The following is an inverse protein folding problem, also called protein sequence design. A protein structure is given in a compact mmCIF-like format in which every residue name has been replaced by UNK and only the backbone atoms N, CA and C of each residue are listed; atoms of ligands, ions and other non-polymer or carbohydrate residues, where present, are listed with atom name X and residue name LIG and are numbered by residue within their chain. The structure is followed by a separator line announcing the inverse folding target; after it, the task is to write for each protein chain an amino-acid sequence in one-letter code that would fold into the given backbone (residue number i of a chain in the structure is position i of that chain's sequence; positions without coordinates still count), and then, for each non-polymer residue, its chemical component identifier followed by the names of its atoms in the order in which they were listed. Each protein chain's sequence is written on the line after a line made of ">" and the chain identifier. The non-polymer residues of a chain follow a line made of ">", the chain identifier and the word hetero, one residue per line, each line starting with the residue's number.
data_IF_709026735854
#
_entry.id   IF_709026735854
#
_cell.length_a   1.000
_cell.length_b   1.000
_cell.length_c   1.000
_cell.angle_alpha   90.00
_cell.angle_beta   90.00
_cell.angle_gamma   90.00
#
_symmetry.space_group_name_H-M   'P 1'
#
loop_
_entity.id
_entity.type
_entity.pdbx_description
1 polymer ?
#
# COMPACT_ATOMS: atom_id res chain seq x y z
N UNK A 1 42.68 -23.01 8.86
CA UNK A 1 41.71 -23.55 9.48
C UNK A 1 40.04 -22.92 9.43
N UNK A 2 38.96 -23.32 9.43
CA UNK A 2 38.08 -22.14 9.67
C UNK A 2 37.80 -21.58 11.11
N UNK A 3 37.69 -20.20 11.25
CA UNK A 3 37.57 -19.31 12.47
C UNK A 3 36.30 -18.89 12.79
N UNK A 4 36.05 -19.17 13.83
CA UNK A 4 34.58 -18.68 14.80
C UNK A 4 34.61 -17.02 14.82
N UNK A 5 33.68 -16.39 13.92
CA UNK A 5 33.45 -14.93 13.55
C UNK A 5 31.76 -14.58 14.11
N UNK A 6 32.04 -13.54 15.18
CA UNK A 6 30.81 -13.42 16.08
C UNK A 6 30.11 -12.23 15.11
N UNK A 7 29.24 -11.93 14.67
CA UNK A 7 28.10 -11.50 14.01
C UNK A 7 27.36 -10.99 14.78
N UNK A 8 27.25 -9.63 14.77
CA UNK A 8 26.64 -8.55 15.45
C UNK A 8 25.68 -7.84 14.31
N UNK A 9 24.10 -7.96 14.33
CA UNK A 9 23.40 -6.59 13.90
C UNK A 9 22.41 -6.06 15.03
N UNK A 10 21.69 -4.77 14.00
CA UNK A 10 20.89 -3.91 14.92
C UNK A 10 20.10 -3.35 13.86
N UNK A 11 18.70 -3.05 14.18
CA UNK A 11 17.87 -2.23 12.69
C UNK A 11 18.22 -0.81 13.79
N UNK A 12 18.87 0.21 12.90
CA UNK A 12 18.82 1.38 13.62
C UNK A 12 18.01 2.33 12.26
N UNK A 13 17.90 3.71 12.74
CA UNK A 13 16.68 4.43 12.17
C UNK A 13 17.48 5.63 10.90
N UNK A 14 17.02 5.18 9.67
CA UNK A 14 17.16 6.13 8.87
C UNK A 14 17.50 7.68 8.70
N UNK A 15 18.71 8.31 8.62
CA UNK A 15 18.71 9.74 8.44
C UNK A 15 18.08 10.26 6.99
N UNK A 16 16.87 10.65 7.14
CA UNK A 16 16.45 11.84 6.14
C UNK A 16 17.35 12.52 5.25
N UNK A 17 18.30 13.07 6.27
CA UNK A 17 18.78 14.12 5.34
C UNK A 17 19.92 13.40 4.10
N UNK A 18 20.45 12.14 4.73
CA UNK A 18 21.26 11.67 3.85
C UNK A 18 20.37 11.28 2.43
N UNK A 19 18.95 10.88 2.37
CA UNK A 19 18.42 10.03 1.58
C UNK A 19 17.41 10.99 0.64
N UNK A 20 17.36 12.15 0.94
CA UNK A 20 16.46 13.31 0.38
C UNK A 20 17.37 13.98 -0.98
N UNK A 21 18.89 14.14 -0.50
CA UNK A 21 19.71 14.86 -1.78
C UNK A 21 19.96 13.92 -2.83
N UNK A 22 20.02 12.89 -2.64
CA UNK A 22 20.05 11.39 -3.51
C UNK A 22 18.83 10.92 -4.26
N UNK A 23 17.65 11.53 -3.76
CA UNK A 23 16.90 11.05 -4.59
C UNK A 23 16.37 9.85 -4.38
N UNK A 24 16.49 9.59 -3.21
CA UNK A 24 16.44 7.83 -2.75
C UNK A 24 15.23 7.79 -1.71
N UNK A 25 14.72 6.53 -1.46
CA UNK A 25 13.69 6.36 -0.18
C UNK A 25 13.48 5.10 0.21
N UNK A 26 13.79 5.38 1.50
CA UNK A 26 14.03 4.20 2.83
C UNK A 26 12.98 2.57 2.04
N UNK A 27 13.16 1.51 1.34
CA UNK A 27 12.42 0.63 1.17
C UNK A 27 12.41 -0.61 1.79
N UNK A 28 13.03 -0.45 3.33
CA UNK A 28 13.15 -1.86 4.28
C UNK A 28 13.95 -0.61 5.43
N UNK A 29 14.29 -1.96 6.37
CA UNK A 29 15.07 -1.26 7.54
C UNK A 29 16.40 -1.06 7.15
N UNK A 30 16.98 -0.35 7.81
CA UNK A 30 18.23 0.06 7.92
C UNK A 30 19.03 -1.34 9.08
N UNK A 31 20.10 -1.91 8.41
CA UNK A 31 20.71 -2.90 9.46
C UNK A 31 22.64 -2.54 9.22
N UNK A 32 22.47 -1.90 10.96
CA UNK A 32 23.85 -1.60 11.32
C UNK A 32 24.37 -3.29 11.90
N UNK A 33 25.48 -3.45 10.83
CA UNK A 33 26.24 -4.81 11.10
C UNK A 33 27.48 -4.75 11.34
N UNK A 34 27.79 -5.56 12.49
CA UNK A 34 29.19 -5.80 13.01
C UNK A 34 30.10 -7.17 13.14
N UNK A 35 31.13 -7.24 13.24
CA UNK A 35 31.46 -9.01 13.55
C UNK A 35 33.28 -7.74 14.31
N UNK A 36 33.86 -9.25 14.87
CA UNK A 36 35.03 -9.75 15.19
C UNK A 36 35.96 -9.14 14.19
N UNK A 37 35.37 -10.02 12.81
CA UNK A 37 36.45 -10.04 11.61
C UNK A 37 35.38 -9.34 9.96
N UNK A 38 36.06 -8.22 9.82
CA UNK A 38 35.44 -7.76 8.45
C UNK A 38 35.05 -8.56 7.32
N UNK A 39 35.89 -9.45 6.89
CA UNK A 39 35.88 -11.06 6.09
C UNK A 39 35.54 -11.55 6.03
N UNK A 40 34.62 -11.62 7.26
CA UNK A 40 34.03 -13.02 7.41
C UNK A 40 32.27 -13.33 6.62
N UNK A 41 32.32 -11.65 6.17
CA UNK A 41 30.53 -11.68 5.53
C UNK A 41 31.04 -11.29 3.83
N UNK A 42 30.95 -11.70 2.89
CA UNK A 42 31.04 -11.50 1.47
C UNK A 42 30.06 -10.81 0.66
N UNK A 43 28.61 -11.43 0.87
CA UNK A 43 27.83 -11.16 0.73
C UNK A 43 26.25 -10.52 2.22
N UNK A 44 25.48 -9.89 1.36
CA UNK A 44 24.14 -9.56 2.22
C UNK A 44 22.94 -9.98 1.17
N UNK A 45 21.65 -10.57 2.14
CA UNK A 45 20.65 -10.83 1.94
C UNK A 45 19.53 -9.43 2.23
N UNK A 46 18.99 -9.31 2.04
CA UNK A 46 18.75 -8.08 2.30
C UNK A 46 17.07 -7.78 1.89
N UNK A 47 16.33 -8.49 2.63
CA UNK A 47 14.78 -8.75 2.30
C UNK A 47 13.72 -7.20 2.25
N UNK A 48 13.19 -7.32 0.90
CA UNK A 48 12.05 -6.45 0.26
C UNK A 48 11.00 -6.99 0.33
N UNK A 49 9.83 -5.84 -0.02
CA UNK A 49 8.74 -6.21 -0.29
C UNK A 49 7.86 -5.86 -1.35
N UNK A 50 8.59 -5.83 -2.56
CA UNK A 50 8.30 -5.63 -4.27
C UNK A 50 7.55 -6.34 -4.41
N UNK A 51 6.19 -6.56 -4.97
CA UNK A 51 5.72 -7.79 -5.95
C UNK A 51 6.41 -7.57 -6.99
N UNK A 52 5.97 -9.01 -7.49
CA UNK A 52 6.70 -9.37 -8.60
C UNK A 52 6.61 -8.23 -10.00
N UNK A 53 5.18 -7.96 -9.90
CA UNK A 53 5.09 -6.86 -11.19
C UNK A 53 5.72 -5.32 -10.92
N UNK A 54 6.39 -5.27 -9.68
CA UNK A 54 6.65 -4.15 -9.39
C UNK A 54 8.77 -4.28 -9.32
N UNK A 55 8.86 -5.59 -9.54
CA UNK A 55 10.32 -6.11 -9.63
C UNK A 55 10.15 -6.34 -11.42
N UNK A 56 9.63 -6.04 -12.54
CA UNK A 56 9.83 -5.59 -13.74
C UNK A 56 9.85 -4.10 -14.43
N UNK A 57 10.39 -3.21 -13.06
CA UNK A 57 10.90 -2.50 -13.19
C UNK A 57 12.41 -2.02 -12.97
N UNK A 58 13.25 -2.63 -13.74
CA UNK A 58 14.85 -2.00 -14.04
C UNK A 58 15.11 -0.95 -12.83
N UNK A 59 16.56 -1.44 -11.84
CA UNK A 59 17.03 -0.21 -11.10
C UNK A 59 15.72 0.33 -10.25
N UNK A 60 14.35 -0.23 -9.80
CA UNK A 60 13.61 -0.30 -8.40
C UNK A 60 14.34 -0.14 -7.51
N UNK A 61 14.99 -0.84 -7.30
CA UNK A 61 15.66 -1.36 -5.61
C UNK A 61 17.16 -0.97 -5.75
N UNK A 62 17.71 0.08 -4.90
CA UNK A 62 19.49 -0.37 -5.07
C UNK A 62 19.33 -0.59 -3.37
N UNK A 63 20.99 -0.95 -3.10
CA UNK A 63 21.57 -0.83 -1.84
C UNK A 63 22.21 0.35 -1.16
N UNK A 64 21.59 0.67 -0.20
CA UNK A 64 22.59 1.79 0.73
C UNK A 64 23.62 1.32 1.56
N UNK A 65 25.08 1.93 1.38
CA UNK A 65 25.89 1.47 2.54
C UNK A 65 26.83 2.79 3.25
N UNK A 66 26.47 2.92 4.01
CA UNK A 66 26.50 4.04 5.39
C UNK A 66 27.51 3.94 6.36
N UNK A 67 29.10 4.38 5.93
CA UNK A 67 30.48 4.39 6.85
C UNK A 67 30.39 5.92 7.70
N UNK A 68 31.49 5.96 8.18
CA UNK A 68 32.06 7.12 8.38
C UNK A 68 32.43 8.28 7.65
N UNK A 69 32.41 8.02 6.38
CA UNK A 69 33.09 8.46 5.27
C UNK A 69 31.63 9.18 4.35
N UNK A 70 30.38 8.48 5.27
CA UNK A 70 29.51 8.94 4.75
C UNK A 70 28.41 7.92 3.58
N UNK A 71 27.56 8.40 3.09
CA UNK A 71 26.48 7.41 2.34
C UNK A 71 27.29 6.83 0.77
N UNK A 72 26.81 5.92 0.65
CA UNK A 72 27.22 5.03 -0.49
C UNK A 72 26.29 4.62 -1.39
N UNK A 73 26.40 4.34 -2.59
CA UNK A 73 25.01 3.73 -3.34
C UNK A 73 25.46 2.01 -3.78
N UNK A 74 25.32 0.74 -3.53
CA UNK A 74 25.77 -0.34 -4.39
C UNK A 74 24.60 -0.34 -5.07
N UNK A 75 25.06 -1.24 -6.41
CA UNK A 75 24.39 -1.89 -7.29
C UNK A 75 24.38 -3.15 -6.41
N UNK A 76 23.27 -4.14 -6.85
CA UNK A 76 22.99 -5.21 -6.42
C UNK A 76 23.70 -6.40 -7.92
N UNK A 77 23.56 -7.35 -6.57
CA UNK A 77 24.96 -8.82 -7.49
C UNK A 77 23.03 -9.31 -8.38
N UNK A 78 22.22 -9.12 -7.79
CA UNK A 78 20.89 -10.03 -8.30
C UNK A 78 19.30 -9.44 -7.30
N UNK A 79 18.37 -9.39 -7.66
CA UNK A 79 17.12 -9.00 -7.24
C UNK A 79 16.31 -9.96 -7.77
N UNK A 80 15.60 -11.00 -6.40
CA UNK A 80 15.13 -12.08 -6.40
C UNK A 80 13.71 -12.07 -6.16
N UNK A 81 12.26 -12.77 -6.17
CA UNK A 81 11.35 -12.31 -5.56
C UNK A 81 10.89 -12.39 -4.34
N UNK A 82 12.25 -12.02 -3.21
CA UNK A 82 12.12 -12.23 -1.62
C UNK A 82 13.07 -10.95 -1.50
N UNK A 83 14.24 -10.72 -1.99
CA UNK A 83 15.18 -10.18 -1.51
C UNK A 83 16.31 -9.86 -2.12
N UNK A 84 17.30 -8.46 -2.32
CA UNK A 84 18.28 -7.99 -2.93
C UNK A 84 19.81 -8.69 -1.92
N UNK A 85 20.71 -9.84 -3.86
CA UNK A 85 21.78 -9.51 -3.39
C UNK A 85 22.90 -9.09 -3.53
N UNK A 86 24.04 -8.46 -2.06
CA UNK A 86 24.94 -7.24 -2.75
C UNK A 86 26.17 -8.07 -2.05
N UNK A 87 27.11 -7.50 -2.33
CA UNK A 87 28.49 -7.57 -1.92
C UNK A 87 28.81 -6.60 -1.34
N UNK A 88 29.74 -6.95 0.42
CA UNK A 88 30.20 -6.50 0.81
C UNK A 88 31.27 -5.80 1.06
N UNK A 89 31.78 -4.55 0.58
CA UNK A 89 32.94 -4.07 0.70
C UNK A 89 33.32 -3.69 2.29
N UNK A 90 32.64 -3.73 3.39
CA UNK A 90 33.17 -3.92 4.73
C UNK A 90 31.99 -3.79 5.72
N UNK A 91 31.97 -3.97 7.31
CA UNK A 91 31.00 -3.91 7.75
C UNK A 91 30.40 -2.75 8.67
N UNK A 92 29.16 -2.60 8.01
CA UNK A 92 28.66 -1.16 8.27
C UNK A 92 27.25 -1.06 8.53
N UNK A 93 26.31 0.16 8.56
CA UNK A 93 25.14 0.16 8.18
C UNK A 93 24.57 0.09 6.62
N UNK A 94 23.93 -1.11 6.40
CA UNK A 94 23.16 -1.52 5.22
C UNK A 94 21.59 -1.57 5.00
N UNK A 95 21.43 -0.79 3.88
CA UNK A 95 19.89 -0.85 3.99
C UNK A 95 19.11 -0.59 2.65
N UNK A 96 17.75 -1.10 1.93
CA UNK A 96 17.43 -0.57 0.86
C UNK A 96 16.69 0.35 0.61
N UNK A 97 17.16 1.23 -0.49
CA UNK A 97 16.51 2.67 -0.96
C UNK A 97 15.46 1.69 -2.53
N UNK A 98 14.55 2.83 -2.60
CA UNK A 98 14.13 2.72 -3.63
C UNK A 98 14.91 3.90 -4.58
N UNK A 99 14.39 4.41 -5.84
CA UNK A 99 14.74 5.34 -6.74
C UNK A 99 13.71 5.97 -7.19
N UNK A 100 13.22 7.24 -6.13
CA UNK A 100 12.20 7.86 -5.90
C UNK A 100 11.53 8.02 -7.43
N UNK A 101 12.27 8.31 -8.15
CA UNK A 101 11.37 8.57 -9.89
C UNK A 101 10.73 7.42 -10.03
N UNK A 102 11.70 5.90 -10.17
CA UNK A 102 11.25 4.96 -10.70
C UNK A 102 10.01 4.37 -9.70
N UNK A 103 10.07 4.63 -8.55
CA UNK A 103 9.15 4.59 -7.30
C UNK A 103 7.80 4.89 -7.53
N UNK A 104 7.71 6.06 -8.05
CA UNK A 104 6.84 6.59 -8.04
C UNK A 104 6.06 6.32 -9.39
N UNK A 105 6.59 5.94 -10.64
CA UNK A 105 5.79 5.50 -11.26
C UNK A 105 5.43 3.88 -10.86
N UNK A 106 5.91 3.17 -10.13
CA UNK A 106 5.78 2.22 -9.46
C UNK A 106 4.49 1.96 -8.43
N UNK A 107 4.31 2.97 -7.40
CA UNK A 107 3.58 3.54 -6.17
C UNK A 107 2.20 3.34 -6.92
N UNK A 108 1.92 2.71 -8.06
CA UNK A 108 0.46 2.80 -8.08
C UNK A 108 0.19 0.70 -8.28
N UNK A 109 1.23 0.10 -7.70
CA UNK A 109 1.40 -1.47 -7.48
C UNK A 109 1.51 -1.53 -5.81
N UNK A 110 0.76 -2.47 -5.28
CA UNK A 110 0.99 -2.63 -4.30
C UNK A 110 2.09 -3.37 -3.58
N UNK A 111 2.27 -3.28 -2.35
CA UNK A 111 3.74 -4.20 -1.70
C UNK A 111 3.15 -5.64 -0.91
N UNK A 112 3.96 -6.52 -1.04
CA UNK A 112 3.72 -7.42 -0.03
C UNK A 112 4.20 -7.07 1.68
N UNK A 113 2.94 -6.61 1.64
CA UNK A 113 2.52 -6.68 3.41
C UNK A 113 2.15 -8.03 4.20
N UNK A 114 2.20 -7.31 5.55
CA UNK A 114 1.88 -8.45 6.83
C UNK A 114 1.01 -7.78 7.37
N UNK A 115 -0.16 -8.96 8.50
CA UNK A 115 -1.52 -8.57 8.83
C UNK A 115 -0.66 -9.21 10.05
N UNK A 116 -0.29 -8.15 10.77
CA UNK A 116 0.49 -8.77 12.71
C UNK A 116 -0.85 -8.32 13.50
N UNK A 117 -1.28 -9.37 14.34
CA UNK A 117 -1.95 -9.41 15.68
C UNK A 117 -1.34 -9.73 17.36
N UNK A 118 -1.57 -8.40 18.03
CA UNK A 118 -1.36 -8.62 19.31
C UNK A 118 -2.56 -8.55 20.43
N UNK A 119 -2.39 -9.60 21.08
CA UNK A 119 -4.05 -9.39 21.69
C UNK A 119 -3.29 -9.28 23.41
N UNK A 120 -3.62 -8.07 23.78
CA UNK A 120 -3.29 -7.03 25.27
C UNK A 120 -3.91 -7.93 26.01
N UNK A 121 -3.02 -8.06 27.42
CA UNK A 121 -3.50 -8.44 28.87
C UNK A 121 -5.06 -7.84 28.81
N UNK A 122 -5.95 -8.63 29.50
CA UNK A 122 -7.28 -8.40 29.81
C UNK A 122 -7.66 -7.28 30.75
N UNK A 123 -8.35 -5.94 30.90
CA UNK A 123 -8.52 -4.91 31.49
C UNK A 123 -10.32 -5.30 32.11
N UNK A 124 -10.52 -5.90 33.12
CA UNK A 124 -11.45 -5.91 33.98
C UNK A 124 -12.64 -6.87 33.29
N UNK A 125 -13.41 -5.86 32.01
CA UNK A 125 -14.27 -6.62 30.80
C UNK A 125 -13.98 -6.78 29.81
N UNK A 126 -13.34 -5.67 29.24
CA UNK A 126 -12.77 -5.66 27.50
C UNK A 126 -11.14 -6.01 27.48
N UNK A 127 -11.02 -6.37 26.65
CA UNK A 127 -9.55 -6.67 25.72
C UNK A 127 -9.84 -6.26 24.67
N UNK A 128 -7.94 -5.80 24.80
CA UNK A 128 -7.74 -4.96 23.18
C UNK A 128 -6.87 -6.08 22.58
N UNK A 129 -7.24 -6.24 21.03
CA UNK A 129 -6.73 -6.73 20.24
C UNK A 129 -6.32 -5.84 18.91
N UNK A 130 -4.87 -6.05 18.89
CA UNK A 130 -3.97 -4.51 18.62
C UNK A 130 -3.99 -4.94 17.01
N UNK A 131 -4.48 -4.69 15.67
CA UNK A 131 -3.94 -4.75 14.23
C UNK A 131 -2.48 -4.05 13.54
N UNK A 132 -2.02 -4.71 13.19
CA UNK A 132 -0.85 -3.61 12.21
C UNK A 132 -0.96 -4.25 10.93
N UNK A 133 -1.09 -3.34 10.25
CA UNK A 133 -0.44 -2.84 9.19
C UNK A 133 1.14 -2.65 8.60
N UNK A 134 2.01 -3.39 8.03
CA UNK A 134 3.12 -2.98 7.92
C UNK A 134 3.55 -4.09 6.28
N UNK A 135 4.79 -3.33 6.10
CA UNK A 135 5.45 -3.72 4.74
C UNK A 135 5.88 -5.30 5.29
N UNK A 136 5.79 -6.58 4.60
CA UNK A 136 6.67 -7.62 5.25
C UNK A 136 7.67 -8.00 5.37
N UNK A 137 8.72 -7.24 4.47
CA UNK A 137 10.26 -6.65 5.67
C UNK A 137 10.22 -5.99 6.72
N UNK A 138 9.55 -6.13 7.25
CA UNK A 138 9.36 -5.71 8.88
C UNK A 138 9.75 -6.56 9.25
N UNK A 139 10.78 -7.08 10.26
CA UNK A 139 10.74 -8.50 11.24
C UNK A 139 10.18 -8.36 12.09
N UNK A 140 9.31 -9.27 12.64
CA UNK A 140 8.26 -9.54 13.67
C UNK A 140 8.76 -9.41 15.09
N UNK A 141 10.02 -9.98 15.06
CA UNK A 141 10.76 -9.85 16.46
C UNK A 141 10.83 -8.52 17.10
N UNK A 142 11.46 -7.43 16.04
CA UNK A 142 11.34 -5.85 16.17
C UNK A 142 10.06 -5.17 16.76
N UNK A 143 8.82 -5.81 15.89
CA UNK A 143 7.53 -5.31 16.63
C UNK A 143 7.43 -5.96 17.88
N UNK A 144 7.51 -7.21 18.33
CA UNK A 144 6.89 -8.11 18.96
C UNK A 144 7.68 -7.47 20.56
N UNK A 145 9.05 -7.32 20.30
CA UNK A 145 9.67 -6.30 21.47
C UNK A 145 9.01 -4.87 21.68
N UNK A 146 8.48 -4.27 20.78
CA UNK A 146 7.84 -3.21 21.43
C UNK A 146 6.24 -3.32 22.46
N UNK A 147 5.76 -4.49 22.15
CA UNK A 147 4.36 -4.56 22.61
C UNK A 147 3.87 -5.12 23.95
N UNK A 148 4.88 -4.78 24.82
CA UNK A 148 4.88 -5.01 26.47
C UNK A 148 4.50 -5.47 26.66
N UNK A 149 4.27 -7.29 26.38
CA UNK A 149 3.20 -8.05 27.33
C UNK A 149 1.92 -8.23 26.65
N UNK A 150 1.93 -7.72 25.69
CA UNK A 150 1.10 -8.49 24.58
C UNK A 150 1.31 -9.78 23.75
N UNK A 151 0.53 -10.43 23.78
CA UNK A 151 0.72 -11.85 22.96
C UNK A 151 0.40 -11.94 21.58
N UNK A 152 1.39 -12.77 20.89
CA UNK A 152 1.55 -12.87 19.45
C UNK A 152 0.52 -13.81 18.92
N UNK A 153 -0.39 -13.40 18.01
CA UNK A 153 -1.49 -14.71 17.71
C UNK A 153 -0.66 -14.93 15.80
N UNK A 154 -0.25 -16.80 15.87
CA UNK A 154 0.57 -16.90 14.93
C UNK A 154 -0.07 -17.11 13.89
N UNK A 155 -0.24 -16.83 12.60
CA UNK A 155 -1.48 -16.79 11.89
C UNK A 155 -1.04 -16.46 10.43
N UNK A 156 -1.43 -17.19 9.41
CA UNK A 156 -0.98 -16.59 8.13
C UNK A 156 -1.57 -14.61 7.80
N UNK A 157 -0.25 -14.36 7.79
CA UNK A 157 -0.33 -12.87 7.81
C UNK A 157 -0.35 -11.99 6.35
N UNK A 158 0.33 -12.87 5.66
CA UNK A 158 0.30 -12.22 3.87
C UNK A 158 -1.02 -11.46 3.21
N UNK A 159 -0.75 -10.14 3.12
CA UNK A 159 -1.73 -9.49 2.26
C UNK A 159 -0.85 -9.06 0.90
N UNK A 160 -1.68 -8.21 0.39
CA UNK A 160 -0.81 -6.90 -1.11
C UNK A 160 -1.16 -5.39 -0.20
N UNK A 161 -0.63 -4.38 0.00
CA UNK A 161 -1.01 -3.46 0.67
C UNK A 161 -0.42 -2.10 -0.22
N UNK A 162 -1.65 -0.89 -0.85
CA UNK A 162 -1.30 -0.48 -1.61
C UNK A 162 -0.66 1.32 -0.89
N UNK A 163 0.69 1.70 -1.12
CA UNK A 163 1.26 2.85 -0.23
C UNK A 163 0.35 3.90 -0.68
N UNK A 164 -0.60 4.72 0.62
CA UNK A 164 -0.90 5.99 0.56
C UNK A 164 -2.75 5.66 0.05
N UNK A 165 -3.06 4.02 0.18
CA UNK A 165 -4.66 3.74 0.37
C UNK A 165 -5.08 3.91 1.49
N UNK A 166 -6.55 4.05 1.80
CA UNK A 166 -7.08 3.73 3.03
C UNK A 166 -7.49 2.91 3.03
N UNK A 167 -7.17 1.93 4.47
CA UNK A 167 -7.64 0.69 5.23
C UNK A 167 -8.98 0.47 6.19
N UNK A 168 -9.37 -0.51 6.01
CA UNK A 168 -10.54 -0.44 7.50
C UNK A 168 -10.53 -1.86 7.84
N UNK A 169 -10.59 -1.89 9.15
CA UNK A 169 -10.73 -3.33 9.55
C UNK A 169 -12.52 -3.88 10.16
N UNK A 170 -12.80 -4.96 10.07
CA UNK A 170 -14.00 -5.34 10.34
C UNK A 170 -14.12 -6.69 11.09
N UNK A 171 -14.72 -6.52 12.19
CA UNK A 171 -15.36 -8.03 13.07
C UNK A 171 -16.43 -8.79 12.72
N UNK A 172 -16.59 -10.06 12.62
CA UNK A 172 -18.11 -10.96 12.53
C UNK A 172 -17.72 -11.91 13.95
N UNK A 173 -18.30 -11.90 14.99
CA UNK A 173 -19.76 -11.12 15.15
C UNK A 173 -19.59 -9.92 15.23
N UNK A 174 -20.47 -8.66 14.69
CA UNK A 174 -20.49 -7.68 14.42
C UNK A 174 -21.33 -6.96 16.23
N UNK A 175 -20.73 -5.53 16.56
CA UNK A 175 -21.13 -4.55 17.89
C UNK A 175 -19.70 -4.53 18.54
N UNK A 176 -18.26 -5.31 18.24
CA UNK A 176 -17.41 -4.70 18.73
C UNK A 176 -16.65 -3.25 18.03
N UNK A 177 -16.45 -2.44 19.09
CA UNK A 177 -15.66 -1.05 18.76
C UNK A 177 -14.16 -1.54 18.42
N UNK A 178 -14.10 -0.40 16.89
CA UNK A 178 -13.24 -0.63 16.36
C UNK A 178 -12.47 0.81 15.86
N UNK A 179 -11.04 1.23 16.12
CA UNK A 179 -10.60 2.12 16.15
C UNK A 179 -9.41 2.13 15.40
N UNK A 180 -8.94 3.38 14.47
CA UNK A 180 -10.09 4.31 13.78
C UNK A 180 -10.82 3.55 13.12
N UNK A 181 -12.00 3.98 12.13
CA UNK A 181 -12.50 3.34 11.32
C UNK A 181 -11.73 2.84 10.10
N UNK A 182 -10.83 3.94 9.72
CA UNK A 182 -10.37 4.04 8.61
C UNK A 182 -8.85 4.84 8.88
N UNK A 183 -7.75 3.90 7.91
CA UNK A 183 -6.43 4.30 8.58
C UNK A 183 -5.26 4.61 7.30
N UNK A 184 -4.98 5.18 6.69
CA UNK A 184 -4.39 5.54 5.53
C UNK A 184 -2.84 4.57 5.43
N UNK A 185 -2.23 3.55 4.86
CA UNK A 185 -1.21 2.75 4.99
C UNK A 185 0.01 3.50 4.63
N UNK A 186 1.23 3.66 5.41
CA UNK A 186 2.32 4.06 4.85
C UNK A 186 3.29 3.35 5.43
N UNK A 187 4.39 3.23 5.16
CA UNK A 187 5.58 2.52 5.14
C UNK A 187 6.07 2.65 6.91
N UNK A 188 6.15 1.94 7.23
CA UNK A 188 7.22 1.99 8.44
C UNK A 188 7.97 0.71 8.86
N UNK A 189 8.97 1.73 9.35
CA UNK A 189 10.38 0.70 9.70
C UNK A 189 11.02 0.82 10.69
N UNK A 190 10.08 0.98 12.06
CA UNK A 190 10.39 1.59 13.41
C UNK A 190 10.78 3.16 13.90
N UNK A 191 11.30 3.77 14.40
CA UNK A 191 11.74 2.55 15.84
C UNK A 191 10.29 2.53 16.74
N UNK A 192 9.32 3.10 16.32
CA UNK A 192 8.27 2.80 17.14
C UNK A 192 7.15 2.35 16.18
N UNK A 193 6.66 1.19 16.51
CA UNK A 193 5.52 0.45 16.32
C UNK A 193 4.50 0.77 16.80
N UNK A 194 3.10 1.57 16.35
CA UNK A 194 1.69 1.57 16.90
C UNK A 194 0.99 0.53 16.24
N UNK A 195 0.15 -0.10 16.74
CA UNK A 195 -1.05 -0.67 16.06
C UNK A 195 -1.54 0.32 14.64
N UNK A 196 -2.26 -0.14 13.79
CA UNK A 196 -2.95 0.58 12.50
C UNK A 196 -4.44 0.43 12.94
N UNK A 197 -4.77 -0.60 13.88
CA UNK A 197 -6.37 -0.60 14.32
C UNK A 197 -6.14 -0.93 15.39
N UNK A 198 -7.10 -0.47 16.68
CA UNK A 198 -7.36 -1.27 18.49
C UNK A 198 -8.76 -2.14 18.06
N UNK A 199 -8.91 -3.24 18.32
CA UNK A 199 -9.98 -3.61 18.29
C UNK A 199 -10.48 -4.46 19.71
N UNK A 200 -11.62 -3.37 20.91
CA UNK A 200 -12.22 -3.90 21.46
C UNK A 200 -12.99 -5.00 21.54
N UNK A 201 -12.90 -5.65 22.17
CA UNK A 201 -13.01 -7.23 22.25
C UNK A 201 -13.71 -7.26 24.00
N UNK A 202 -14.60 -8.16 24.11
CA UNK A 202 -15.45 -8.26 25.58
C UNK A 202 -14.52 -9.56 26.04
N UNK A 203 -13.94 -9.86 27.25
CA UNK A 203 -13.86 -10.50 28.11
C UNK A 203 -14.52 -12.40 27.75
N UNK A 204 -15.00 -12.59 27.23
CA UNK A 204 -16.24 -13.66 26.92
C UNK A 204 -15.57 -14.44 25.52
N UNK A 205 -15.56 -13.04 24.56
CA UNK A 205 -14.98 -13.71 23.62
C UNK A 205 -14.07 -14.83 23.07
N UNK A 206 -14.70 -15.71 22.49
CA UNK A 206 -13.90 -17.20 22.85
C UNK A 206 -12.85 -16.79 21.49
N UNK A 207 -13.62 -16.75 19.74
CA UNK A 207 -13.50 -16.18 18.53
C UNK A 207 -14.11 -15.43 17.81
N UNK A 208 -13.67 -14.60 17.17
CA UNK A 208 -13.59 -13.58 16.28
C UNK A 208 -13.35 -14.09 14.43
N UNK A 209 -14.24 -13.56 13.43
CA UNK A 209 -13.12 -13.03 12.20
C UNK A 209 -12.85 -11.71 12.15
N UNK A 210 -11.60 -11.83 11.72
CA UNK A 210 -11.14 -10.35 11.21
C UNK A 210 -11.16 -10.23 9.33
N UNK A 211 -11.44 -8.80 9.25
CA UNK A 211 -11.12 -8.50 7.66
C UNK A 211 -10.35 -7.30 7.57
N UNK A 212 -9.76 -6.91 6.63
CA UNK A 212 -8.84 -6.32 6.42
C UNK A 212 -9.12 -5.92 4.92
N UNK A 213 -10.27 -4.80 4.65
CA UNK A 213 -10.88 -3.82 3.90
C UNK A 213 -10.30 -2.84 2.98
N UNK A 214 -9.97 -3.07 1.51
CA UNK A 214 -9.58 -1.17 1.41
C UNK A 214 -10.65 -0.23 0.91
N UNK A 215 -10.19 0.47 0.22
CA UNK A 215 -11.20 1.64 -0.74
C UNK A 215 -12.41 1.58 -1.11
N UNK A 216 -11.97 0.41 -2.09
CA UNK A 216 -12.95 -0.07 -2.84
C UNK A 216 -13.93 -1.29 -1.84
N UNK A 217 -13.64 -1.47 -0.45
CA UNK A 217 -14.64 -2.24 0.08
C UNK A 217 -13.79 -3.83 -0.70
N UNK A 218 -12.64 -4.15 -0.59
CA UNK A 218 -12.51 -5.34 -1.31
C UNK A 218 -11.81 -6.04 -0.53
N UNK A 219 -12.19 -7.16 -0.21
CA UNK A 219 -11.59 -8.23 0.83
C UNK A 219 -9.76 -8.17 0.63
N UNK A 220 -8.77 -7.61 1.52
CA UNK A 220 -7.80 -7.95 1.29
C UNK A 220 -6.85 -8.57 2.30
N UNK A 221 -7.33 -8.98 3.21
CA UNK A 221 -7.39 -10.41 4.33
C UNK A 221 -7.88 -10.57 5.13
N UNK A 222 -8.24 -11.88 5.69
CA UNK A 222 -9.42 -12.24 6.20
C UNK A 222 -9.18 -13.50 6.86
N UNK A 223 -9.07 -13.56 8.17
CA UNK A 223 -8.83 -15.18 9.40
C UNK A 223 -9.77 -14.83 10.35
N UNK A 224 -10.19 -16.58 10.51
CA UNK A 224 -10.28 -16.65 12.29
C UNK A 224 -9.72 -16.28 12.83
N UNK A 225 -9.68 -15.90 14.13
CA UNK A 225 -8.79 -15.69 15.04
C UNK A 225 -9.44 -16.62 16.16
N UNK A 226 -8.57 -17.46 16.94
CA UNK A 226 -9.26 -17.59 18.38
C UNK A 226 -8.68 -16.62 19.45
N UNK A 227 -8.79 -16.55 20.39
CA UNK A 227 -8.38 -15.48 21.58
C UNK A 227 -8.36 -16.59 22.47
N UNK A 228 -8.76 -17.96 23.06
CA UNK A 228 -8.74 -18.37 23.87
C UNK A 228 -8.72 -19.86 23.32
N UNK A 229 -7.68 -20.99 23.98
CA UNK A 229 -7.37 -22.52 23.53
C UNK A 229 -9.00 -23.38 24.46
N UNK A 230 -9.52 -24.10 23.93
CA UNK A 230 -10.45 -24.61 24.17
C UNK A 230 -9.89 -25.58 24.88
N UNK A 231 -10.04 -25.69 26.61
CA UNK A 231 -9.43 -26.71 27.10
C UNK A 231 -10.20 -27.80 27.16
N UNK A 232 -10.49 -28.98 26.10
CA UNK A 232 -11.10 -29.91 26.23
C UNK A 232 -10.60 -31.01 26.47
N UNK A 233 -11.23 -31.85 27.29
CA UNK A 233 -11.10 -32.83 28.27
C UNK A 233 -11.72 -33.88 27.11
N UNK A 234 -10.71 -35.14 26.50
CA UNK A 234 -11.19 -35.88 25.34
C UNK A 234 -11.74 -36.69 26.00
N UNK A 235 -13.13 -37.06 25.13
CA UNK A 235 -14.04 -38.42 25.53
C UNK A 235 -14.36 -38.67 24.42
N UNK A 236 -13.76 -39.74 24.21
CA UNK A 236 -14.48 -40.64 22.47
C UNK A 236 -16.11 -40.97 22.71
N UNK A 237 -16.39 -40.63 21.21
CA UNK A 237 -17.94 -41.58 21.06
C UNK A 237 -18.41 -41.06 19.82
N UNK A 238 -17.82 -41.60 18.29
CA UNK A 238 -18.86 -41.99 17.25
C UNK A 238 -19.31 -43.56 17.16
N UNK A 239 -20.60 -43.29 16.52
CA UNK A 239 -21.46 -44.21 15.96
C UNK A 239 -22.24 -43.46 14.58
N UNK A 240 -22.01 -43.72 13.61
CA UNK A 240 -22.95 -43.19 12.34
C UNK A 240 -24.42 -43.94 11.88
N UNK A 241 -24.28 -44.33 10.68
CA UNK A 241 -25.96 -44.95 9.96
C UNK A 241 -27.35 -44.05 10.73
N UNK A 242 -28.21 -44.01 9.85
CA UNK A 242 -28.41 -44.67 8.51
C UNK A 242 -29.61 -43.97 7.56
N UNK A 243 -29.87 -44.41 6.28
CA UNK A 243 -30.59 -44.39 6.05
C UNK A 243 -31.27 -42.98 5.08
N UNK A 244 -32.13 -43.63 4.16
CA UNK A 244 -32.80 -42.55 2.63
C UNK A 244 -33.74 -43.62 2.17
N UNK A 245 -34.94 -42.76 2.05
CA UNK A 245 -35.82 -42.57 0.40
C UNK A 245 -37.04 -40.76 0.61
N UNK A 246 -37.03 -40.45 -0.21
CA UNK A 246 -37.51 -40.78 -1.78
C UNK A 246 -39.14 -41.47 -1.99
N UNK A 247 -40.39 -40.69 -2.43
CA UNK A 247 -40.09 -40.10 -3.85
C UNK A 247 -40.51 -38.73 -3.23
N UNK A 248 -41.43 -37.79 -4.17
CA UNK A 248 -41.74 -37.85 -5.27
C UNK A 248 -42.54 -36.26 -5.67
N UNK A 249 -42.91 -36.42 -7.73
CA UNK A 249 -43.46 -35.64 -8.22
C UNK A 249 -43.39 -34.07 -8.47
N UNK A 250 -43.55 -33.54 -9.61
CA UNK A 250 -43.53 -32.07 -10.54
C UNK A 250 -44.44 -32.33 -11.53
N UNK A 251 -45.48 -31.29 -12.05
CA UNK A 251 -45.35 -30.36 -12.12
C UNK A 251 -45.59 -28.82 -12.49
N UNK A 252 -44.76 -27.94 -13.13
CA UNK A 252 -45.14 -26.57 -14.10
C UNK A 252 -46.39 -25.75 -13.60
N UNK A 253 -46.50 -24.44 -14.41
CA UNK A 253 -45.40 -23.71 -15.31
C UNK A 253 -44.85 -22.53 -14.63
N UNK A 254 -44.74 -21.32 -14.68
CA UNK A 254 -44.60 -20.26 -16.28
C UNK A 254 -43.52 -19.27 -16.34
N UNK A 255 -43.73 -18.64 -17.30
CA UNK A 255 -43.36 -17.04 -17.64
C UNK A 255 -42.42 -16.48 -17.15
N UNK A 256 -41.63 -16.39 -18.02
CA UNK A 256 -39.85 -15.34 -17.86
C UNK A 256 -40.10 -14.82 -19.44
N UNK A 257 -40.50 -13.49 -19.36
CA UNK A 257 -39.56 -12.33 -20.21
C UNK A 257 -39.20 -10.47 -19.40
N UNK A 258 -38.65 -9.56 -19.49
CA UNK A 258 -36.89 -10.01 -20.07
C UNK A 258 -36.06 -9.24 -19.58
N UNK A 259 -35.01 -8.74 -20.16
CA UNK A 259 -33.86 -7.48 -19.83
C UNK A 259 -34.41 -6.26 -19.76
N UNK A 260 -34.18 -5.43 -19.47
CA UNK A 260 -33.16 -4.73 -19.45
C UNK A 260 -32.06 -3.87 -18.58
N UNK A 261 -31.86 -2.82 -18.91
CA UNK A 261 -29.76 -2.65 -18.30
C UNK A 261 -29.76 -1.37 -17.96
N UNK A 262 -28.48 -1.94 -16.92
CA UNK A 262 -27.84 -0.95 -16.47
C UNK A 262 -27.52 0.72 -17.02
N UNK A 263 -27.17 2.19 -15.79
CA UNK A 263 -26.23 2.60 -15.49
C UNK A 263 -25.75 2.63 -14.37
N UNK A 264 -25.03 2.92 -13.62
CA UNK A 264 -24.85 4.07 -12.51
C UNK A 264 -24.87 5.72 -12.77
N UNK A 265 -24.79 6.12 -11.82
CA UNK A 265 -24.57 8.04 -11.81
C UNK A 265 -24.20 7.96 -10.69
N UNK A 266 -22.84 8.17 -10.19
CA UNK A 266 -21.87 9.14 -9.19
C UNK A 266 -21.63 10.21 -10.20
N UNK A 267 -22.61 10.99 -10.06
CA UNK A 267 -22.89 12.37 -10.91
C UNK A 267 -22.14 13.66 -10.19
N UNK A 268 -20.90 13.31 -9.83
CA UNK A 268 -19.52 14.73 -9.95
C UNK A 268 -19.48 15.11 -11.03
N UNK A 269 -20.02 16.83 -11.18
CA UNK A 269 -19.86 17.16 -12.19
C UNK A 269 -18.12 17.16 -12.54
N UNK A 270 -18.19 17.54 -13.93
CA UNK A 270 -16.40 17.32 -14.30
C UNK A 270 -15.44 18.79 -13.96
N UNK A 271 -16.50 19.95 -13.88
CA UNK A 271 -15.78 20.72 -13.24
C UNK A 271 -15.41 21.06 -11.51
N UNK A 272 -16.36 19.58 -10.80
CA UNK A 272 -15.50 19.48 -9.54
C UNK A 272 -14.69 19.05 -9.60
N UNK A 273 -14.61 17.47 -10.32
CA UNK A 273 -13.68 16.70 -10.85
C UNK A 273 -12.47 17.63 -10.75
N UNK A 274 -11.86 18.60 -11.94
CA UNK A 274 -11.28 19.70 -12.52
C UNK A 274 -11.13 20.52 -11.25
N UNK A 275 -11.71 20.63 -10.27
CA UNK A 275 -11.00 21.50 -8.63
C UNK A 275 -10.77 20.82 -7.59
N UNK A 276 -10.70 19.30 -7.63
CA UNK A 276 -10.08 19.01 -6.47
C UNK A 276 -8.98 18.31 -6.99
N UNK A 277 -8.51 17.75 -8.28
CA UNK A 277 -6.90 17.90 -8.95
C UNK A 277 -6.75 18.98 -8.91
N UNK A 278 -7.22 19.97 -9.00
CA UNK A 278 -6.03 21.63 -9.56
C UNK A 278 -4.52 21.74 -8.76
N UNK A 279 -4.27 20.60 -7.46
CA UNK A 279 -3.03 21.55 -7.28
C UNK A 279 -2.20 20.35 -7.94
N UNK A 280 -2.52 18.93 -8.19
CA UNK A 280 -1.99 17.81 -8.73
C UNK A 280 -1.50 17.97 -10.34
N UNK A 281 -2.82 18.62 -11.17
CA UNK A 281 -2.35 19.35 -12.38
C UNK A 281 -1.71 20.16 -12.40
N UNK A 282 -1.82 21.19 -12.09
CA UNK A 282 -0.18 22.14 -11.63
C UNK A 282 1.28 21.40 -11.84
N UNK A 283 1.54 20.67 -10.63
CA UNK A 283 2.54 20.00 -10.30
C UNK A 283 3.16 19.48 -11.33
N UNK A 284 2.09 18.43 -12.14
CA UNK A 284 2.68 17.38 -12.41
C UNK A 284 2.42 17.64 -13.86
N UNK A 285 1.81 18.35 -14.82
CA UNK A 285 1.54 18.60 -16.07
C UNK A 285 2.98 19.35 -16.45
N UNK A 286 3.30 18.61 -17.53
CA UNK A 286 4.68 19.22 -19.01
C UNK A 286 3.88 19.78 -19.44
N UNK A 287 4.89 20.93 -20.08
CA UNK A 287 4.84 21.84 -20.79
C UNK A 287 4.16 21.69 -22.65
N UNK A 288 5.28 20.12 -22.86
CA UNK A 288 4.31 19.60 -24.19
C UNK A 288 2.75 19.26 -24.03
N UNK A 289 2.47 18.82 -23.02
CA UNK A 289 1.43 18.28 -22.62
C UNK A 289 0.64 19.28 -22.61
N UNK A 290 0.86 20.56 -22.05
CA UNK A 290 0.03 21.99 -21.89
C UNK A 290 -0.72 22.68 -23.37
N UNK A 291 0.57 22.46 -24.43
CA UNK A 291 1.07 22.76 -25.72
C UNK A 291 -0.96 21.78 -26.36
N UNK A 292 -0.05 20.79 -26.32
CA UNK A 292 -1.28 19.70 -26.86
C UNK A 292 -2.96 19.65 -26.52
N UNK A 293 -2.59 20.17 -25.24
CA UNK A 293 -4.04 19.97 -24.82
C UNK A 293 -4.48 21.65 -25.04
N UNK A 294 -3.97 22.29 -24.82
CA UNK A 294 -4.46 23.65 -25.62
C UNK A 294 -4.90 23.73 -26.97
N UNK A 295 -4.16 23.18 -27.84
CA UNK A 295 -4.50 22.73 -29.13
C UNK A 295 -5.30 22.06 -29.53
N UNK A 296 -6.08 20.85 -28.57
CA UNK A 296 -7.30 20.30 -28.46
C UNK A 296 -8.30 21.22 -27.96
N UNK A 297 -8.61 21.85 -27.01
CA UNK A 297 -9.13 22.87 -26.76
C UNK A 297 -9.66 23.75 -27.70
N UNK A 298 -8.77 24.42 -28.29
CA UNK A 298 -9.19 25.14 -29.48
C UNK A 298 -9.73 24.48 -30.67
N UNK A 299 -9.17 23.32 -31.33
CA UNK A 299 -10.11 22.50 -32.01
C UNK A 299 -11.37 22.07 -31.38
N UNK A 300 -11.80 21.55 -30.22
CA UNK A 300 -12.95 22.15 -29.85
C UNK A 300 -13.67 22.95 -29.38
N UNK A 301 -13.03 24.10 -29.88
CA UNK A 301 -14.08 25.60 -29.41
C UNK A 301 -13.98 25.57 -28.10
N UNK A 302 -13.73 25.18 -26.96
CA UNK A 302 -13.25 25.65 -25.62
C UNK A 302 -12.84 26.54 -25.69
N UNK A 303 -11.86 26.86 -26.31
CA UNK A 303 -10.96 27.81 -26.11
C UNK A 303 -11.63 28.72 -27.48
N UNK A 304 -10.59 30.65 -27.72
CA UNK A 304 -11.11 30.83 -28.67
C UNK A 304 -9.74 31.38 -28.93
N UNK A 305 -9.17 32.36 -29.91
CA UNK A 305 -7.47 32.14 -30.70
C UNK A 305 -7.34 33.57 -29.72
N UNK A 306 -7.91 34.12 -28.75
CA UNK A 306 -7.16 35.43 -28.54
C UNK A 306 -6.89 34.67 -26.63
N UNK A 307 -7.73 33.81 -26.38
CA UNK A 307 -7.50 32.90 -25.19
C UNK A 307 -6.45 32.13 -25.39
N UNK A 308 -5.79 31.67 -26.63
CA UNK A 308 -4.81 30.95 -26.65
C UNK A 308 -3.92 31.35 -26.49
N UNK A 309 -3.48 32.69 -27.87
CA UNK A 309 -2.20 33.28 -27.77
C UNK A 309 -1.73 33.86 -25.87
N UNK A 310 -3.37 34.64 -25.53
CA UNK A 310 -2.89 34.99 -23.95
C UNK A 310 -1.96 33.89 -22.89
N UNK A 311 -2.62 32.62 -23.31
CA UNK A 311 -2.11 31.35 -22.34
C UNK A 311 -0.98 30.63 -22.76
N UNK A 312 -0.76 30.84 -24.40
CA UNK A 312 0.56 30.01 -24.59
C UNK A 312 1.73 30.65 -24.33
N UNK A 313 1.73 32.62 -24.00
CA UNK A 313 2.85 33.29 -23.85
C UNK A 313 3.37 33.13 -22.48
N UNK A 314 2.90 32.72 -21.24
CA UNK A 314 3.36 32.25 -19.93
C UNK A 314 4.01 31.63 -19.47
N UNK A 315 5.13 31.58 -18.66
CA UNK A 315 5.38 30.13 -17.59
C UNK A 315 4.54 29.19 -17.39
N UNK A 316 5.37 28.25 -17.85
CA UNK A 316 4.21 26.40 -17.61
C UNK A 316 3.43 26.60 -16.19
N UNK A 317 3.23 26.97 -15.35
CA UNK A 317 2.62 27.33 -14.42
C UNK A 317 1.95 27.91 -13.93
N UNK A 318 1.87 28.88 -14.32
CA UNK A 318 0.48 30.32 -14.76
C UNK A 318 -0.07 29.57 -16.09
N UNK A 319 0.48 29.03 -17.32
CA UNK A 319 -0.03 28.54 -18.25
C UNK A 319 -0.78 26.98 -17.87
N UNK A 320 -0.45 26.78 -16.77
CA UNK A 320 -1.22 25.27 -16.20
C UNK A 320 -2.79 25.91 -15.45
N UNK A 321 -2.63 27.16 -14.38
CA UNK A 321 -3.65 27.43 -13.95
C UNK A 321 -4.53 28.21 -14.68
N UNK A 322 -3.84 29.00 -15.74
CA UNK A 322 -5.28 29.61 -17.07
C UNK A 322 -5.80 28.46 -17.58
N UNK A 323 -5.29 27.73 -17.91
CA UNK A 323 -6.22 25.90 -18.55
C UNK A 323 -6.88 25.60 -17.84
N UNK A 324 -6.89 25.00 -16.98
CA UNK A 324 -7.56 24.21 -15.78
C UNK A 324 -8.85 25.48 -15.37
N UNK A 325 -8.31 26.82 -14.92
CA UNK A 325 -9.39 27.98 -13.98
C UNK A 325 -10.19 28.31 -15.39
N UNK A 326 -9.57 28.50 -16.47
CA UNK A 326 -10.41 28.81 -17.62
C UNK A 326 -11.36 27.93 -18.19
N UNK A 327 -11.22 26.86 -18.27
CA UNK A 327 -11.82 25.50 -18.76
C UNK A 327 -12.95 25.57 -17.45
N UNK A 328 -12.51 25.16 -16.35
CA UNK A 328 -13.37 24.85 -15.50
C UNK A 328 -14.71 26.17 -15.49
N UNK A 329 -13.99 27.48 -15.58
CA UNK A 329 -15.24 28.51 -15.57
C UNK A 329 -15.81 28.55 -16.14
N UNK A 330 -15.82 27.20 -17.63
CA UNK A 330 -16.66 27.08 -18.38
C UNK A 330 -17.69 25.82 -17.94
N UNK A 331 -17.53 25.36 -17.48
CA UNK A 331 -18.79 24.65 -16.08
C UNK A 331 -18.56 22.83 -16.87
N UNK A 332 -19.17 22.49 -16.48
CA UNK A 332 -19.02 20.79 -16.70
C UNK A 332 -18.51 20.07 -17.79
N UNK A 333 -19.52 20.97 -19.04
CA UNK A 333 -19.47 20.61 -20.67
C UNK A 333 -18.17 20.91 -21.17
N UNK A 334 -17.21 21.90 -20.31
CA UNK A 334 -15.99 22.56 -21.20
C UNK A 334 -15.01 21.53 -20.26
N UNK A 335 -15.56 21.48 -19.31
CA UNK A 335 -14.68 20.12 -17.94
C UNK A 335 -14.42 18.69 -18.72
N UNK A 336 -15.62 18.69 -19.00
CA UNK A 336 -15.11 16.71 -19.38
C UNK A 336 -14.64 16.98 -20.84
N UNK A 337 -14.71 17.78 -21.68
CA UNK A 337 -14.14 17.61 -22.91
C UNK A 337 -12.11 18.07 -22.25
N UNK A 338 -12.04 19.43 -21.35
CA UNK A 338 -10.31 18.64 -21.04
C UNK A 338 -9.97 17.40 -20.37
N UNK A 339 -10.91 16.64 -19.82
CA UNK A 339 -10.61 15.47 -19.11
C UNK A 339 -10.71 14.38 -19.88
N UNK A 340 -11.19 14.08 -21.67
CA UNK A 340 -11.24 13.29 -22.60
C UNK A 340 -10.07 14.08 -23.14
N UNK A 341 -9.98 15.50 -23.60
CA UNK A 341 -8.37 15.61 -24.28
C UNK A 341 -7.14 15.18 -23.66
N UNK A 342 -7.47 15.15 -22.10
CA UNK A 342 -6.11 14.80 -21.49
C UNK A 342 -5.85 13.03 -21.41
N UNK A 343 -7.05 12.06 -21.38
CA UNK A 343 -6.88 10.95 -21.46
C UNK A 343 -6.24 10.65 -22.94
N UNK A 344 -6.36 11.40 -23.95
CA UNK A 344 -5.62 11.52 -25.20
C UNK A 344 -4.02 11.84 -25.36
N UNK A 345 -3.79 12.56 -24.79
CA UNK A 345 -2.72 13.35 -25.16
C UNK A 345 -1.71 12.27 -24.06
N UNK A 346 -2.29 12.20 -22.57
CA UNK A 346 -1.42 11.81 -22.10
C UNK A 346 -2.25 10.89 -20.62
N UNK A 347 -2.64 10.16 -21.40
CA UNK A 347 -3.11 8.81 -20.48
C UNK A 347 -2.77 8.34 -19.48
N UNK A 348 -1.28 8.81 -18.94
CA UNK A 348 -0.26 7.93 -17.52
C UNK A 348 -1.07 9.48 -16.66
N UNK A 349 -1.04 10.64 -17.02
CA UNK A 349 -1.06 11.89 -16.41
C UNK A 349 -2.67 11.63 -15.69
N UNK A 350 -3.75 11.47 -17.04
CA UNK A 350 -4.52 10.93 -16.62
C UNK A 350 -5.13 10.11 -15.98
N UNK A 351 -4.60 8.86 -15.54
CA UNK A 351 -4.93 7.84 -14.35
C UNK A 351 -3.85 8.73 -12.65
N UNK A 352 -2.86 9.48 -13.38
CA UNK A 352 -2.59 9.58 -12.04
C UNK A 352 -2.78 10.80 -11.61
N UNK A 353 -4.01 11.58 -11.93
CA UNK A 353 -5.43 12.64 -11.56
C UNK A 353 -6.38 11.83 -11.41
N UNK A 354 -6.31 10.66 -11.48
CA UNK A 354 -7.73 9.89 -10.77
C UNK A 354 -9.13 10.43 -11.66
N UNK A 355 -8.86 10.47 -12.43
CA UNK A 355 -10.38 11.10 -13.39
C UNK A 355 -10.69 9.35 -14.09
N UNK A 356 -11.80 8.78 -12.89
CA UNK A 356 -13.05 7.88 -12.97
C UNK A 356 -14.32 8.86 -12.48
#
# INVERSE_FOLDING_TARGET
>A
MAQEAELLYSIVQWNQSLLQPAGKKAAGPLFEIKSSEDAAVLQLHLPHCETKDALLFDGLLSVVHITDDGMSILEPLEVTDTHVVVKVPHLSAFGLVWDFVRRFVSLMLPIEGQVLLFLRPPRARYQVLDVFLLPDNVPLDEVEKKQRGAEYLTMSSECHLGIGQSYSVHCEPEGFTIQPEHATFHLKYGPNFHPTFEVFLTTDTEKVTLKVQDQERREVWKRQVLLKEDSVPVVDSIPAEDSVPVVDSVPAEDSVPVVDSVPAVDGVPADEKLFSIRIQFLNRVTEPVLNQLLDKLLERHVINDAEMQSVRTKAREDKARDVIDTVRRKGAKASSVLIAALCQVDPCLFRVLNFR
#
